data_IF_158361290405
#
_entry.id   IF_158361290405
#
_cell.length_a   1.000
_cell.length_b   1.000
_cell.length_c   1.000
_cell.angle_alpha   90.00
_cell.angle_beta   90.00
_cell.angle_gamma   90.00
#
_symmetry.space_group_name_H-M   'P 1'
#
loop_
_entity.id
_entity.type
_entity.pdbx_description
1 polymer ?
#
# COMPACT_ATOMS: atom_id res chain seq x y z
N UNK A 1 -4.00 -24.95 0.43
CA UNK A 1 -3.26 -24.60 1.57
C UNK A 1 -2.64 -23.29 0.69
N UNK A 2 -3.21 -22.58 1.19
CA UNK A 2 -2.79 -21.37 1.03
C UNK A 2 -1.74 -20.32 0.90
N UNK A 3 -1.32 -20.32 -0.54
CA UNK A 3 -0.02 -19.47 -0.88
C UNK A 3 0.34 -18.27 -0.18
N UNK A 4 -0.84 -17.82 0.19
CA UNK A 4 0.03 -16.69 1.12
C UNK A 4 0.48 -16.76 2.81
N UNK A 5 -0.04 -17.88 3.63
CA UNK A 5 0.11 -18.14 4.51
C UNK A 5 1.91 -18.53 4.97
N UNK A 6 1.95 -19.28 3.64
CA UNK A 6 3.29 -19.28 3.09
C UNK A 6 4.59 -18.69 2.73
N UNK A 7 3.86 -17.03 2.23
CA UNK A 7 4.88 -16.06 2.07
C UNK A 7 5.07 -15.40 3.45
N UNK A 8 4.33 -15.19 3.97
CA UNK A 8 3.94 -14.26 5.66
C UNK A 8 5.49 -15.50 6.49
N UNK A 9 5.34 -16.57 6.22
CA UNK A 9 5.99 -17.45 7.21
C UNK A 9 7.51 -17.03 6.77
N UNK A 10 7.61 -17.21 4.93
CA UNK A 10 8.93 -17.58 4.47
C UNK A 10 9.80 -16.26 4.96
N UNK A 11 8.74 -15.22 4.95
CA UNK A 11 9.33 -13.40 5.39
C UNK A 11 9.50 -13.47 6.69
N UNK A 12 9.18 -14.33 7.57
CA UNK A 12 9.37 -14.16 9.27
C UNK A 12 10.41 -14.74 9.19
N UNK A 13 10.45 -16.00 9.05
CA UNK A 13 12.09 -16.71 8.77
C UNK A 13 13.14 -15.89 8.25
N UNK A 14 12.76 -16.08 7.27
CA UNK A 14 13.87 -15.34 6.88
C UNK A 14 14.57 -13.51 7.12
N UNK A 15 13.70 -12.78 7.94
CA UNK A 15 14.16 -11.84 8.88
C UNK A 15 14.81 -12.39 10.05
N UNK A 16 14.81 -13.89 9.99
CA UNK A 16 15.80 -13.99 11.15
C UNK A 16 17.28 -14.15 10.80
N UNK A 17 17.36 -14.44 9.37
CA UNK A 17 18.31 -15.21 9.05
C UNK A 17 19.47 -14.18 8.02
N UNK A 18 19.21 -12.35 7.72
CA UNK A 18 19.14 -11.68 7.24
C UNK A 18 20.23 -10.69 8.14
N UNK A 19 21.75 -10.91 7.65
CA UNK A 19 22.39 -10.15 8.45
C UNK A 19 22.81 -8.77 7.80
N UNK A 20 22.06 -8.37 6.31
CA UNK A 20 22.23 -6.91 5.96
C UNK A 20 20.92 -6.42 6.62
N UNK A 21 21.50 -5.27 7.02
CA UNK A 21 20.29 -4.38 7.52
C UNK A 21 19.35 -4.54 6.55
N UNK A 22 19.46 -3.50 5.29
CA UNK A 22 18.78 -2.96 4.12
C UNK A 22 17.88 -4.34 3.83
N UNK A 23 18.44 -5.32 3.18
CA UNK A 23 17.47 -6.32 3.16
C UNK A 23 16.63 -6.66 4.03
N UNK A 24 17.09 -6.56 5.25
CA UNK A 24 16.29 -6.68 6.97
C UNK A 24 14.84 -5.80 6.59
N UNK A 25 14.87 -4.75 6.56
CA UNK A 25 14.06 -3.42 6.27
C UNK A 25 13.08 -4.04 4.77
N UNK A 26 13.57 -4.13 3.42
CA UNK A 26 12.81 -4.51 2.72
C UNK A 26 11.96 -5.97 2.95
N UNK A 27 11.87 -6.89 3.31
CA UNK A 27 11.97 -7.99 4.28
C UNK A 27 10.27 -7.70 5.11
N UNK A 28 11.03 -6.61 6.19
CA UNK A 28 10.15 -6.26 7.39
C UNK A 28 8.88 -5.47 6.03
N UNK A 29 9.20 -4.45 5.37
CA UNK A 29 8.25 -3.58 4.87
C UNK A 29 7.24 -4.32 3.93
N UNK A 30 7.81 -5.80 2.82
CA UNK A 30 6.91 -6.44 2.72
C UNK A 30 5.84 -7.17 3.81
N UNK A 31 6.74 -7.57 4.44
CA UNK A 31 5.72 -7.87 5.48
C UNK A 31 4.58 -7.52 6.23
N UNK A 32 5.33 -6.13 6.65
CA UNK A 32 3.83 -5.27 7.15
C UNK A 32 2.89 -4.97 6.20
N UNK A 33 3.41 -4.90 5.08
CA UNK A 33 2.33 -4.11 4.35
C UNK A 33 1.30 -5.45 4.24
N UNK A 34 1.88 -6.44 3.72
CA UNK A 34 0.98 -7.31 3.30
C UNK A 34 0.21 -7.92 4.76
N UNK A 35 0.68 -8.35 5.80
CA UNK A 35 -0.02 -8.33 7.15
C UNK A 35 -1.10 -6.86 7.38
N UNK A 36 -1.11 -6.37 7.25
CA UNK A 36 -1.69 -4.78 7.25
C UNK A 36 -2.96 -5.02 6.02
N UNK A 37 -2.61 -4.96 4.98
CA UNK A 37 -3.62 -5.84 3.50
C UNK A 37 -4.57 -6.73 3.97
N UNK A 38 -3.84 -7.42 4.98
CA UNK A 38 -4.85 -8.54 5.20
C UNK A 38 -5.64 -8.30 6.76
N UNK A 39 -5.54 -7.09 7.42
CA UNK A 39 -6.53 -7.04 8.54
C UNK A 39 -6.04 -7.03 9.83
N UNK A 40 -4.54 -7.67 9.80
CA UNK A 40 -4.07 -8.19 10.86
C UNK A 40 -2.88 -7.37 11.21
N UNK A 41 -3.79 -6.17 11.91
CA UNK A 41 -2.87 -5.11 12.82
C UNK A 41 -1.95 -5.33 13.70
N UNK A 42 -2.12 -5.90 14.50
CA UNK A 42 -0.99 -5.93 15.60
C UNK A 42 0.64 -6.42 15.12
N UNK A 43 0.25 -7.74 13.90
CA UNK A 43 1.62 -8.32 13.01
C UNK A 43 1.90 -7.13 12.51
N UNK A 44 0.95 -6.49 11.57
CA UNK A 44 1.64 -5.27 10.93
C UNK A 44 2.56 -4.31 11.78
N UNK A 45 2.28 -3.76 12.47
CA UNK A 45 2.48 -2.92 13.69
C UNK A 45 4.02 -3.77 14.61
N UNK A 46 3.95 -4.62 14.60
CA UNK A 46 5.28 -5.50 15.20
C UNK A 46 6.44 -5.28 14.04
N UNK A 47 5.88 -5.66 12.80
CA UNK A 47 6.95 -5.48 11.55
C UNK A 47 7.56 -3.96 11.69
N UNK A 48 6.32 -2.86 11.39
CA UNK A 48 7.09 -1.46 11.96
C UNK A 48 7.96 -1.31 12.84
N UNK A 49 7.53 -1.99 13.88
CA UNK A 49 8.31 -1.18 15.26
C UNK A 49 9.60 -1.88 15.29
N UNK A 50 9.80 -3.00 14.57
CA UNK A 50 10.88 -4.01 13.75
C UNK A 50 12.23 -2.88 12.89
N UNK A 51 10.84 -2.68 12.06
CA UNK A 51 11.69 -2.21 10.74
C UNK A 51 12.44 -0.30 11.64
N UNK A 52 11.51 -0.20 12.13
CA UNK A 52 11.77 1.70 13.13
C UNK A 52 13.57 1.20 14.18
N UNK A 53 13.75 0.20 14.72
CA UNK A 53 14.87 -0.38 15.22
C UNK A 53 15.69 -0.51 14.42
N UNK A 54 15.89 -1.25 13.18
CA UNK A 54 16.57 -1.22 12.14
C UNK A 54 16.99 0.29 10.96
N UNK A 55 16.49 0.72 10.95
CA UNK A 55 16.34 2.29 10.73
C UNK A 55 17.16 3.48 11.47
N UNK A 56 17.04 3.11 12.84
CA UNK A 56 17.67 4.23 14.01
C UNK A 56 19.08 3.20 13.73
N UNK A 57 19.75 2.19 13.78
CA UNK A 57 20.68 1.14 13.86
C UNK A 57 21.78 2.05 12.46
N UNK A 58 21.01 1.95 11.32
CA UNK A 58 21.20 2.85 10.24
C UNK A 58 21.66 4.19 10.03
N UNK A 59 21.46 4.95 10.73
CA UNK A 59 21.13 6.35 10.94
C UNK A 59 20.06 7.12 10.14
N UNK A 60 19.08 6.52 9.86
CA UNK A 60 17.92 6.81 9.25
C UNK A 60 18.45 8.31 8.06
N UNK A 61 19.46 8.04 7.54
CA UNK A 61 19.57 9.34 7.08
C UNK A 61 18.75 9.13 5.15
N UNK A 62 18.78 7.66 4.90
CA UNK A 62 18.04 7.01 3.63
C UNK A 62 16.26 7.74 3.57
N UNK A 63 15.83 8.83 2.57
CA UNK A 63 15.29 9.28 2.81
C UNK A 63 14.18 8.10 2.45
N UNK A 64 14.71 7.49 1.26
CA UNK A 64 13.25 6.20 0.47
C UNK A 64 13.09 5.62 1.23
N UNK A 65 14.23 4.11 2.47
CA UNK A 65 13.73 3.76 3.18
C UNK A 65 12.84 4.54 4.14
N UNK A 66 13.37 5.87 4.85
CA UNK A 66 11.99 6.35 5.54
C UNK A 66 10.65 6.63 5.21
N UNK A 67 10.43 6.98 3.52
CA UNK A 67 9.28 7.00 2.94
C UNK A 67 8.39 5.72 3.03
N UNK A 68 9.22 4.83 2.35
CA UNK A 68 8.83 3.42 2.67
C UNK A 68 8.40 2.77 4.19
N UNK A 69 8.90 2.80 4.96
CA UNK A 69 8.72 2.92 6.39
C UNK A 69 7.28 3.56 6.50
N UNK A 70 7.29 5.02 6.77
CA UNK A 70 6.17 5.89 6.86
C UNK A 70 4.98 4.91 5.95
N UNK A 71 5.20 5.01 5.06
CA UNK A 71 3.59 3.94 4.44
C UNK A 71 2.95 2.60 5.23
N UNK A 72 4.39 2.09 4.90
CA UNK A 72 3.89 0.75 5.86
C UNK A 72 3.18 1.14 7.56
N UNK A 73 3.94 1.82 7.73
CA UNK A 73 3.29 2.54 9.46
C UNK A 73 1.53 3.17 8.82
N UNK A 74 1.39 3.47 7.61
CA UNK A 74 0.12 4.20 7.49
C UNK A 74 -0.76 3.40 7.07
N UNK A 75 -0.37 1.81 6.89
CA UNK A 75 -1.25 0.81 6.57
C UNK A 75 -1.27 -0.22 7.46
N UNK A 76 -0.38 -0.02 8.60
CA UNK A 76 -0.84 -0.83 10.26
C UNK A 76 -1.84 0.56 10.64
N UNK A 77 -1.45 1.36 10.97
CA UNK A 77 -2.65 2.24 11.17
C UNK A 77 -4.03 2.34 11.09
N UNK A 78 -3.92 2.14 9.59
CA UNK A 78 -5.48 1.72 8.89
C UNK A 78 -5.80 0.23 9.39
N UNK A 79 -5.51 -0.31 9.53
CA UNK A 79 -5.32 -2.29 9.72
C UNK A 79 -5.87 -1.93 11.18
N UNK A 80 -5.76 -1.08 12.08
CA UNK A 80 -6.17 -0.75 13.29
C UNK A 80 -7.02 0.04 13.71
N UNK A 81 -8.00 0.61 12.84
CA UNK A 81 -8.76 1.70 12.37
C UNK A 81 -8.40 3.18 13.33
N UNK A 82 -7.34 3.63 12.85
CA UNK A 82 -6.40 4.90 13.93
C UNK A 82 -6.34 5.75 12.36
N UNK A 83 -7.22 5.94 11.48
CA UNK A 83 -7.97 6.67 10.21
C UNK A 83 -7.22 7.77 10.29
N UNK A 84 -7.22 8.73 11.18
CA UNK A 84 -6.71 10.06 11.52
C UNK A 84 -5.14 10.35 11.13
N UNK A 85 -4.43 9.10 11.81
CA UNK A 85 -2.73 8.81 11.87
C UNK A 85 -2.47 7.85 10.33
N UNK A 86 -3.45 7.26 9.86
CA UNK A 86 -3.06 6.47 8.70
C UNK A 86 -3.34 7.72 7.24
N UNK A 87 -4.09 9.17 7.42
CA UNK A 87 -4.44 9.69 6.67
C UNK A 87 -3.15 10.73 6.38
N UNK A 88 -2.88 10.92 7.94
CA UNK A 88 -1.58 12.17 7.94
C UNK A 88 -0.28 11.52 7.48
N UNK A 89 -0.04 10.21 7.84
CA UNK A 89 1.19 9.33 7.19
C UNK A 89 1.06 9.29 5.72
N UNK A 90 -0.31 8.67 4.84
CA UNK A 90 -0.38 8.86 3.77
C UNK A 90 -0.07 10.04 2.96
N UNK A 91 -0.72 10.90 3.42
CA UNK A 91 -0.57 12.54 3.24
C UNK A 91 1.40 13.13 2.83
N UNK A 92 1.53 12.45 3.89
CA UNK A 92 3.14 13.06 4.25
C UNK A 92 3.56 11.97 3.05
N UNK A 93 3.53 10.70 2.85
CA UNK A 93 4.19 9.69 2.26
C UNK A 93 4.02 10.34 0.30
N UNK A 94 2.85 10.33 -0.04
CA UNK A 94 2.59 10.99 -1.25
C UNK A 94 3.01 11.98 -1.50
N UNK A 95 3.44 13.71 -0.68
CA UNK A 95 3.81 15.06 -0.61
C UNK A 95 5.61 14.22 -1.00
N UNK A 96 6.20 13.37 -0.48
CA UNK A 96 7.97 13.06 -0.05
C UNK A 96 7.86 12.42 -1.86
N UNK A 97 7.37 11.21 -2.40
CA UNK A 97 6.97 10.60 -3.35
C UNK A 97 7.07 11.25 -4.32
N UNK A 98 6.28 12.62 -4.79
CA UNK A 98 5.93 13.86 -5.41
C UNK A 98 7.30 14.70 -5.66
N UNK A 99 7.65 14.90 -4.74
CA UNK A 99 9.00 15.57 -4.55
C UNK A 99 10.00 15.30 -5.23
N UNK A 100 10.32 13.53 -5.05
CA UNK A 100 11.14 13.05 -5.35
C UNK A 100 10.90 12.48 -7.16
N UNK A 101 9.71 12.80 -8.31
CA UNK A 101 9.82 12.50 -9.06
C UNK A 101 8.63 11.52 -9.51
N UNK A 102 8.36 10.80 -8.10
CA UNK A 102 7.85 9.59 -8.25
C UNK A 102 6.35 9.63 -8.39
N UNK A 103 5.79 9.87 -9.75
CA UNK A 103 4.70 9.62 -9.92
C UNK A 103 3.67 8.36 -9.68
N UNK A 104 4.51 7.64 -10.20
CA UNK A 104 3.75 5.96 -9.99
C UNK A 104 3.62 5.43 -8.48
N UNK A 105 4.67 5.42 -7.61
CA UNK A 105 4.60 5.06 -6.37
C UNK A 105 3.48 5.72 -5.53
N UNK A 106 3.56 7.79 -5.98
CA UNK A 106 2.72 8.58 -5.50
C UNK A 106 1.10 7.95 -5.82
N UNK A 107 0.87 7.47 -6.94
CA UNK A 107 -0.19 7.18 -7.43
C UNK A 107 -0.98 5.69 -6.27
N UNK A 108 0.31 5.24 -5.99
CA UNK A 108 -0.27 3.54 -5.53
C UNK A 108 -0.65 4.03 -3.85
N UNK A 109 0.19 4.69 -3.47
CA UNK A 109 -0.03 5.26 -2.09
C UNK A 109 -1.61 6.59 -1.53
N UNK A 110 -2.02 6.91 -3.29
CA UNK A 110 -3.06 7.90 -3.51
C UNK A 110 -4.34 6.62 -3.11
N UNK A 111 -3.96 5.14 -3.79
CA UNK A 111 -4.85 4.01 -3.86
C UNK A 111 -5.46 3.90 -2.23
N UNK A 112 -4.50 3.99 -1.39
CA UNK A 112 -4.36 3.38 -0.23
C UNK A 112 -4.94 4.44 0.65
N UNK A 113 -4.69 5.61 0.41
CA UNK A 113 -5.56 6.93 1.03
C UNK A 113 -6.75 7.05 0.13
N UNK A 114 -7.05 6.72 -0.35
CA UNK A 114 -8.43 6.81 -0.99
C UNK A 114 -8.80 5.48 0.19
N UNK A 115 -8.72 4.18 0.24
CA UNK A 115 -9.29 3.35 1.54
C UNK A 115 -9.54 4.10 2.42
N UNK A 116 -8.24 5.04 2.68
CA UNK A 116 -8.57 5.69 4.22
C UNK A 116 -9.47 6.54 4.07
N UNK A 117 -9.99 7.57 3.34
CA UNK A 117 -10.79 8.24 2.91
C UNK A 117 -12.53 7.84 2.74
N UNK A 118 -12.39 6.69 2.10
CA UNK A 118 -13.50 5.89 2.36
C UNK A 118 -14.30 4.85 3.50
N UNK A 119 -13.01 4.98 4.50
CA UNK A 119 -13.68 4.59 5.67
C UNK A 119 -13.83 5.85 6.29
N UNK A 120 -13.75 6.77 6.23
CA UNK A 120 -14.07 8.33 6.58
C UNK A 120 -15.23 8.75 6.45
N UNK A 121 -15.68 8.36 5.41
CA UNK A 121 -17.04 8.59 4.14
C UNK A 121 -16.26 9.92 3.63
N UNK A 122 -14.89 10.23 3.48
CA UNK A 122 -14.90 11.95 2.45
C UNK A 122 -14.87 11.23 0.84
N UNK A 123 -16.33 11.23 0.69
CA UNK A 123 -16.29 10.84 -0.77
C UNK A 123 -15.83 11.89 -1.78
N UNK A 124 -15.94 13.16 -1.70
CA UNK A 124 -15.27 14.04 -2.91
C UNK A 124 -13.72 13.54 -3.06
N UNK A 125 -13.25 13.47 -2.01
CA UNK A 125 -11.31 13.58 -1.23
C UNK A 125 -11.25 11.68 -2.14
N UNK A 126 -12.20 10.94 -2.28
CA UNK A 126 -12.31 9.88 -2.97
C UNK A 126 -12.31 9.74 -4.39
N UNK A 127 -13.07 10.65 -5.14
CA UNK A 127 -12.95 11.04 -6.17
C UNK A 127 -12.21 12.11 -6.86
N UNK A 128 -11.31 12.57 -5.84
CA UNK A 128 -10.51 13.62 -6.61
C UNK A 128 -9.32 12.59 -6.64
N UNK A 129 -8.99 11.61 -5.67
CA UNK A 129 -7.66 10.91 -5.66
C UNK A 129 -8.00 9.48 -7.02
N UNK A 130 -9.33 9.01 -7.04
CA UNK A 130 -9.31 8.18 -8.39
C UNK A 130 -9.15 8.66 -9.51
N UNK A 131 -9.62 10.32 -9.72
CA UNK A 131 -9.08 10.86 -11.21
C UNK A 131 -7.59 10.85 -11.18
N UNK A 132 -6.87 11.47 -10.49
CA UNK A 132 -5.90 11.76 -10.52
C UNK A 132 -4.91 10.04 -10.67
N UNK A 133 -5.01 8.74 -9.91
CA UNK A 133 -4.77 7.88 -10.09
C UNK A 133 -5.02 7.40 -12.01
N UNK A 134 -6.09 7.64 -12.02
CA UNK A 134 -6.66 6.83 -13.52
C UNK A 134 -5.78 7.86 -14.36
N UNK A 135 -5.40 8.94 -13.87
CA UNK A 135 -4.99 9.90 -15.07
C UNK A 135 -3.40 9.54 -15.51
N UNK A 136 -2.98 9.37 -13.82
CA UNK A 136 -1.43 8.59 -13.81
C UNK A 136 -1.42 7.33 -14.66
N UNK A 137 -2.05 6.35 -14.55
CA UNK A 137 -2.53 5.25 -14.82
C UNK A 137 -2.41 5.18 -16.62
N UNK A 138 -2.85 5.59 -16.80
CA UNK A 138 -3.06 5.95 -18.46
C UNK A 138 -2.10 6.53 -19.47
N UNK A 139 -1.53 7.53 -18.69
CA UNK A 139 -0.33 7.87 -19.50
C UNK A 139 0.99 7.10 -19.11
N UNK A 140 1.23 6.05 -18.20
CA UNK A 140 2.20 5.57 -18.14
C UNK A 140 2.02 4.33 -18.96
N UNK A 141 0.96 4.79 -19.74
CA UNK A 141 0.89 2.81 -20.55
C UNK A 141 0.57 1.40 -19.68
N UNK A 142 -0.15 1.59 -19.02
CA UNK A 142 -0.41 0.51 -18.18
C UNK A 142 -1.25 -0.49 -18.61
N UNK A 143 -0.32 -1.40 -18.70
CA UNK A 143 -1.09 -2.90 -19.38
C UNK A 143 -2.99 -2.98 -18.70
N UNK A 144 -3.29 -3.95 -19.32
CA UNK A 144 -5.11 -4.07 -19.48
C UNK A 144 -5.68 -4.53 -18.34
N UNK A 145 -5.03 -5.63 -17.33
CA UNK A 145 -5.54 -6.26 -16.45
C UNK A 145 -5.46 -5.05 -15.03
N UNK A 146 -4.27 -4.16 -14.93
CA UNK A 146 -4.10 -2.85 -14.09
C UNK A 146 -5.10 -2.15 -14.61
N UNK A 147 -5.05 -1.34 -15.61
CA UNK A 147 -6.38 -0.70 -16.08
C UNK A 147 -7.65 -1.14 -15.69
N UNK A 148 -8.15 -2.37 -15.94
CA UNK A 148 -9.42 -2.82 -15.30
C UNK A 148 -9.53 -2.46 -14.36
N UNK A 149 -8.72 -2.87 -12.85
CA UNK A 149 -8.36 -2.57 -11.89
C UNK A 149 -8.61 -1.08 -11.61
N UNK A 150 -8.05 -0.33 -11.71
CA UNK A 150 -8.18 0.96 -12.07
C UNK A 150 -9.73 1.63 -12.41
N UNK A 151 -9.96 1.02 -13.80
CA UNK A 151 -11.52 1.63 -14.11
C UNK A 151 -12.33 1.15 -13.24
N UNK A 152 -12.30 -0.03 -12.72
CA UNK A 152 -13.48 -0.57 -11.38
C UNK A 152 -13.52 0.01 -10.37
N UNK A 153 -12.31 1.11 -9.69
CA UNK A 153 -12.06 1.76 -8.48
C UNK A 153 -12.70 3.07 -9.40
N UNK A 154 -12.43 3.72 -9.94
CA UNK A 154 -12.69 5.20 -10.92
C UNK A 154 -13.98 5.36 -11.01
N UNK A 155 -14.48 3.82 -10.93
CA UNK A 155 -16.21 4.18 -11.62
C UNK A 155 -17.14 3.66 -10.33
N UNK A 156 -16.60 3.05 -9.47
CA UNK A 156 -17.14 2.82 -7.70
C UNK A 156 -17.22 4.31 -7.53
N UNK A 157 -15.96 4.97 -7.23
CA UNK A 157 -15.64 6.73 -6.92
C UNK A 157 -16.36 7.11 -7.60
N UNK A 158 -16.85 7.00 -8.74
CA UNK A 158 -17.61 7.94 -9.35
C UNK A 158 -19.52 8.08 -9.30
N UNK A 159 -19.48 7.23 -8.48
CA UNK A 159 -20.82 6.09 -8.31
C UNK A 159 -21.44 6.31 -7.16
N UNK A 160 -19.91 7.00 -6.20
CA UNK A 160 -20.16 7.16 -4.56
C UNK A 160 -20.33 5.83 -4.03
N UNK A 161 -19.96 4.90 -4.56
CA UNK A 161 -20.18 3.03 -4.01
C UNK A 161 -18.95 2.90 -3.65
N UNK A 162 -17.73 3.45 -3.94
CA UNK A 162 -16.53 2.70 -3.11
C UNK A 162 -16.14 2.46 -1.88
N UNK A 163 -16.49 1.25 -1.41
CA UNK A 163 -16.01 0.83 -0.07
C UNK A 163 -14.31 1.01 0.05
N UNK A 164 -14.29 0.64 1.50
CA UNK A 164 -12.91 0.66 2.05
C UNK A 164 -12.80 -0.49 1.24
N UNK A 165 -13.29 -1.81 1.32
CA UNK A 165 -13.08 -3.25 1.73
C UNK A 165 -12.48 -3.02 0.10
N UNK A 166 -13.21 -2.64 -1.14
CA UNK A 166 -13.24 -2.60 -2.89
C UNK A 166 -12.08 -1.58 -3.16
N UNK A 167 -11.31 -0.58 -2.44
CA UNK A 167 -10.42 -0.22 -2.27
C UNK A 167 -8.78 -0.51 -2.03
N UNK A 168 -9.36 -1.43 -0.63
CA UNK A 168 -8.22 -2.11 -0.55
C UNK A 168 -7.98 -3.42 -1.64
N UNK A 169 -9.00 -3.99 -2.01
CA UNK A 169 -8.78 -5.50 -2.87
C UNK A 169 -7.97 -4.78 -4.29
N UNK A 170 -8.68 -3.56 -4.50
CA UNK A 170 -7.69 -2.81 -5.58
C UNK A 170 -6.42 -2.41 -5.36
N UNK A 171 -5.99 -2.12 -4.63
CA UNK A 171 -4.98 -1.22 -4.19
C UNK A 171 -3.53 -2.57 -3.88
N UNK A 172 -4.27 -3.46 -3.30
CA UNK A 172 -3.81 -4.91 -3.06
C UNK A 172 -3.37 -5.67 -5.04
N UNK A 173 -4.49 -6.04 -5.56
CA UNK A 173 -4.05 -6.09 -6.59
C UNK A 173 -2.82 -5.90 -7.19
N UNK A 174 -3.21 -3.96 -7.55
CA UNK A 174 -1.99 -3.17 -8.56
C UNK A 174 -0.78 -3.33 -7.77
N UNK A 175 -0.55 -3.50 -6.66
CA UNK A 175 0.62 -3.66 -5.76
C UNK A 175 1.46 -4.92 -6.05
N UNK A 176 0.50 -6.22 -5.99
CA UNK A 176 0.83 -7.57 -6.53
C UNK A 176 1.33 -7.59 -7.90
N UNK A 177 0.47 -6.75 -9.04
CA UNK A 177 0.68 -6.78 -10.37
C UNK A 177 1.64 -5.52 -10.82
N UNK A 178 2.51 -4.79 -9.86
CA UNK A 178 3.76 -4.30 -10.35
C UNK A 178 4.90 -5.47 -9.74
N UNK A 179 4.84 -6.48 -9.21
CA UNK A 179 5.99 -7.11 -9.03
C UNK A 179 5.34 -8.51 -9.74
N UNK A 180 4.36 -9.00 -11.22
CA UNK A 180 3.96 -9.74 -11.41
C UNK A 180 2.81 -9.07 -12.60
N UNK A 181 3.52 -8.87 -13.66
CA UNK A 181 2.68 -8.31 -14.91
C UNK A 181 1.75 -9.49 -15.44
N UNK A 182 2.22 -11.09 -14.89
CA UNK A 182 1.29 -11.80 -15.22
C UNK A 182 -0.08 -12.21 -14.47
N UNK A 183 -0.44 -11.56 -13.48
CA UNK A 183 -1.60 -11.44 -12.78
C UNK A 183 -2.81 -10.70 -13.75
N UNK A 184 -3.86 -11.82 -13.75
CA UNK A 184 -4.83 -11.79 -14.42
C UNK A 184 -5.80 -10.84 -13.36
N UNK A 185 -6.76 -10.07 -13.87
CA UNK A 185 -7.44 -9.09 -12.69
C UNK A 185 -8.99 -10.38 -12.87
N UNK A 186 -9.43 -10.86 -11.92
CA UNK A 186 -10.73 -11.57 -11.56
C UNK A 186 -11.10 -10.44 -11.04
N UNK A 187 -12.63 -10.62 -11.29
CA UNK A 187 -13.61 -10.20 -10.30
C UNK A 187 -14.49 -11.44 -9.77
N UNK A 188 -15.21 -11.07 -8.69
CA UNK A 188 -16.41 -11.92 -7.92
C UNK A 188 -17.21 -10.89 -7.69
N UNK A 189 -18.41 -11.01 -7.47
CA UNK A 189 -19.12 -10.08 -7.80
C UNK A 189 -19.36 -11.30 -6.13
N UNK A 190 -19.42 -11.03 -5.26
CA UNK A 190 -19.94 -11.70 -3.95
C UNK A 190 -19.88 -10.59 -2.54
#
# INVERSE_FOLDING_TARGET
MDSLDTTCRYLRESVTLLDDPRLMLVALFHLGERLAREGSAFDAWRAVCRADSVLTLMGGTDTQLVTRHRWVKALAFRASGELAAAESELMAVRRDLLSNELVVPSALASLDLASVYAAQQKTEEVKALAQECFAVFTSEGTDSDALVAFMTFYRAAQAETLTEALAVKVANFIARYQHNQSLRYEWSEE
#
